data_IF_155112975734
#
_entry.id   IF_155112975734
#
_cell.length_a   1.000
_cell.length_b   1.000
_cell.length_c   1.000
_cell.angle_alpha   90.00
_cell.angle_beta   90.00
_cell.angle_gamma   90.00
#
_symmetry.space_group_name_H-M   'P 1'
#
loop_
_entity.id
_entity.type
_entity.pdbx_description
1 polymer ?
#
# COMPACT_ATOMS: atom_id res chain seq x y z
N UNK A 1 47.75 8.17 17.61
CA UNK A 1 48.50 7.59 16.60
C UNK A 1 47.54 6.92 14.86
N UNK A 2 48.05 7.92 13.83
CA UNK A 2 46.97 8.02 12.99
C UNK A 2 47.76 6.10 12.16
N UNK A 3 46.70 5.61 11.94
CA UNK A 3 46.50 4.94 10.37
C UNK A 3 45.67 5.16 9.71
N UNK A 4 45.69 5.43 8.35
CA UNK A 4 45.13 5.06 7.37
C UNK A 4 43.71 4.65 6.74
N UNK A 5 43.10 6.11 7.03
CA UNK A 5 41.81 6.18 5.26
C UNK A 5 42.73 4.96 4.38
N UNK A 6 42.60 4.30 3.93
CA UNK A 6 42.13 4.01 2.59
C UNK A 6 41.93 2.48 2.16
N UNK A 7 40.69 2.48 1.72
CA UNK A 7 40.04 0.87 1.41
C UNK A 7 38.31 1.60 1.05
N UNK A 8 37.99 2.68 1.18
CA UNK A 8 36.93 2.98 0.40
C UNK A 8 36.49 3.32 -1.13
N UNK A 9 36.72 2.30 -2.06
CA UNK A 9 36.76 2.11 -3.08
C UNK A 9 36.85 0.62 -3.81
N UNK A 10 36.34 0.04 -3.01
CA UNK A 10 35.00 -1.22 -3.63
C UNK A 10 33.62 -1.15 -2.85
N UNK A 11 33.01 -0.56 -3.82
CA UNK A 11 31.34 -0.97 -3.44
C UNK A 11 30.66 -0.04 -4.27
N UNK A 12 30.88 0.78 -5.52
CA UNK A 12 30.83 1.30 -6.48
C UNK A 12 29.41 0.02 -7.49
N UNK A 13 29.96 -1.37 -7.42
CA UNK A 13 29.59 -2.67 -8.35
C UNK A 13 28.66 -3.04 -7.43
N UNK A 14 27.98 -3.22 -6.63
CA UNK A 14 26.75 -3.70 -6.04
C UNK A 14 25.32 -2.71 -6.00
N UNK A 15 25.65 -1.19 -6.30
CA UNK A 15 24.36 -0.52 -6.09
C UNK A 15 23.91 -0.66 -7.37
N UNK A 16 24.23 -1.52 -8.68
CA UNK A 16 23.44 -1.96 -9.18
C UNK A 16 22.89 -2.94 -9.62
N UNK A 17 22.79 -3.78 -8.09
CA UNK A 17 21.83 -4.99 -8.22
C UNK A 17 20.35 -5.12 -7.31
N UNK A 18 20.14 -3.63 -6.99
CA UNK A 18 18.96 -3.07 -6.38
C UNK A 18 18.50 -2.10 -7.04
N UNK A 19 17.99 -1.94 -8.22
CA UNK A 19 16.80 -1.05 -8.79
C UNK A 19 15.55 -1.95 -8.45
N UNK A 20 15.02 -1.21 -6.99
CA UNK A 20 14.05 -1.82 -6.61
C UNK A 20 12.96 -0.95 -6.96
N UNK A 21 11.47 -1.97 -6.94
CA UNK A 21 10.04 -2.03 -7.57
C UNK A 21 10.05 -0.84 -8.35
N UNK A 22 9.71 -0.81 -9.74
CA UNK A 22 9.20 0.45 -10.55
C UNK A 22 7.56 0.71 -9.53
N UNK A 23 7.19 0.56 -8.66
CA UNK A 23 5.77 1.06 -7.79
C UNK A 23 7.03 2.56 -7.27
N UNK A 24 7.97 2.51 -6.75
CA UNK A 24 8.42 3.70 -5.93
C UNK A 24 8.67 4.64 -6.51
N UNK A 25 8.86 4.70 -8.15
CA UNK A 25 8.97 5.45 -8.72
C UNK A 25 8.10 6.77 -9.49
N UNK A 26 6.70 5.96 -9.04
CA UNK A 26 5.48 5.83 -10.25
C UNK A 26 4.46 7.13 -9.41
N UNK A 27 4.42 7.41 -7.87
CA UNK A 27 3.84 7.65 -6.90
C UNK A 27 3.89 9.39 -6.83
N UNK A 28 5.57 9.51 -7.85
CA UNK A 28 5.95 11.08 -8.17
C UNK A 28 5.56 11.67 -9.08
N UNK A 29 4.63 11.18 -9.84
CA UNK A 29 4.83 11.93 -11.74
C UNK A 29 3.24 13.05 -11.55
N UNK A 30 2.71 13.34 -10.73
CA UNK A 30 1.20 14.08 -10.50
C UNK A 30 1.43 15.08 -9.77
N UNK A 31 2.26 15.31 -8.49
CA UNK A 31 2.88 16.63 -7.61
C UNK A 31 3.60 17.07 -8.13
N UNK A 32 5.01 16.86 -8.14
CA UNK A 32 6.43 17.37 -8.64
C UNK A 32 5.94 18.83 -9.55
N UNK A 33 5.16 18.40 -10.67
CA UNK A 33 5.36 19.22 -12.53
C UNK A 33 5.47 19.94 -11.89
N UNK A 34 4.34 20.86 -11.12
CA UNK A 34 3.84 22.16 -11.05
C UNK A 34 4.82 23.15 -9.69
N UNK A 35 5.44 22.28 -9.15
CA UNK A 35 6.23 22.78 -7.88
C UNK A 35 7.81 22.90 -8.31
N UNK A 36 8.04 22.06 -8.75
CA UNK A 36 9.56 21.38 -9.44
C UNK A 36 9.77 20.59 -10.78
N UNK A 37 9.63 21.28 -11.67
CA UNK A 37 9.83 20.77 -13.01
C UNK A 37 11.28 20.15 -13.25
N UNK A 38 11.83 20.52 -12.75
CA UNK A 38 13.33 19.80 -12.54
C UNK A 38 13.13 18.34 -12.25
N UNK A 39 12.96 18.45 -10.84
CA UNK A 39 12.68 17.01 -9.97
C UNK A 39 11.85 16.59 -10.88
N UNK A 40 10.80 16.66 -11.24
CA UNK A 40 9.74 15.79 -11.92
C UNK A 40 9.90 14.96 -13.09
N UNK A 41 11.24 15.80 -14.23
CA UNK A 41 11.73 15.59 -15.15
C UNK A 41 12.98 14.57 -14.62
N UNK A 42 13.46 14.66 -13.86
CA UNK A 42 14.51 13.50 -13.05
C UNK A 42 13.63 12.33 -12.76
N UNK A 43 12.47 12.49 -12.10
CA UNK A 43 11.90 11.27 -11.89
C UNK A 43 11.41 10.45 -13.54
N UNK A 44 10.52 11.55 -14.36
CA UNK A 44 10.07 11.05 -15.20
C UNK A 44 10.93 9.97 -16.15
N UNK A 45 12.45 10.37 -16.27
CA UNK A 45 13.46 9.97 -16.34
C UNK A 45 13.49 8.05 -16.01
N UNK A 46 14.03 8.59 -14.90
CA UNK A 46 13.86 7.59 -13.95
C UNK A 46 12.89 6.58 -13.98
N UNK A 47 11.52 6.56 -14.02
CA UNK A 47 10.66 5.80 -14.07
C UNK A 47 10.46 5.16 -15.52
N UNK A 48 11.05 5.97 -16.86
CA UNK A 48 11.54 5.25 -17.40
C UNK A 48 12.01 4.12 -17.75
N UNK A 49 13.40 4.09 -17.49
CA UNK A 49 14.58 3.64 -17.27
C UNK A 49 14.36 2.18 -16.77
N UNK A 50 13.11 2.13 -15.34
CA UNK A 50 13.19 1.32 -14.66
C UNK A 50 11.95 0.48 -15.05
N UNK A 51 11.05 1.19 -15.78
CA UNK A 51 10.34 0.45 -16.86
C UNK A 51 10.87 -0.37 -17.64
N UNK A 52 11.80 0.10 -18.59
CA UNK A 52 12.38 -0.50 -19.62
C UNK A 52 13.18 -1.97 -19.01
N UNK A 53 13.80 -1.56 -17.69
CA UNK A 53 14.90 -2.30 -17.30
C UNK A 53 13.52 -3.90 -16.70
N UNK A 54 12.74 -2.99 -16.10
CA UNK A 54 11.48 -4.11 -15.59
C UNK A 54 10.61 -5.51 -16.76
N UNK A 55 10.43 -4.97 -17.60
CA UNK A 55 10.09 -4.99 -19.03
C UNK A 55 10.82 -6.23 -19.67
N UNK A 56 11.99 -5.56 -20.05
CA UNK A 56 13.27 -6.45 -20.57
C UNK A 56 13.84 -7.51 -19.24
N UNK A 57 13.60 -7.80 -18.29
CA UNK A 57 13.91 -8.13 -16.67
C UNK A 57 12.81 -8.88 -16.11
N UNK A 58 12.03 -9.75 -16.64
CA UNK A 58 11.48 -10.62 -16.11
C UNK A 58 11.15 -11.68 -15.55
N UNK A 59 11.50 -11.13 -13.75
CA UNK A 59 11.66 -12.41 -12.80
C UNK A 59 11.05 -11.60 -11.57
N UNK A 60 10.29 -12.72 -10.63
CA UNK A 60 10.30 -11.86 -9.35
C UNK A 60 11.45 -11.34 -8.45
N UNK A 61 11.29 -10.62 -7.51
CA UNK A 61 12.64 -9.43 -7.40
C UNK A 61 13.17 -10.33 -6.12
N UNK A 62 12.94 -11.24 -5.84
CA UNK A 62 12.71 -11.87 -4.15
C UNK A 62 13.91 -13.15 -5.21
N UNK A 63 13.60 -13.59 -6.03
CA UNK A 63 14.63 -14.42 -6.56
C UNK A 63 16.07 -13.91 -6.60
N UNK A 64 16.35 -12.30 -6.76
CA UNK A 64 17.31 -11.82 -7.30
C UNK A 64 18.09 -11.66 -5.29
N UNK A 65 16.93 -10.56 -4.58
CA UNK A 65 17.22 -10.45 -3.47
C UNK A 65 16.25 -11.41 -2.06
N UNK A 66 17.47 -12.62 -1.51
CA UNK A 66 17.09 -13.75 -1.62
C UNK A 66 16.39 -13.24 -0.03
N UNK A 67 16.54 -12.49 0.61
CA UNK A 67 17.00 -12.06 2.03
C UNK A 67 15.03 -11.29 2.11
N UNK A 68 14.86 -11.01 1.11
CA UNK A 68 13.17 -10.48 1.03
C UNK A 68 12.22 -11.05 0.87
N UNK A 69 13.09 -12.29 0.13
CA UNK A 69 11.32 -13.57 0.48
C UNK A 69 10.99 -14.04 1.54
N UNK A 70 11.61 -13.61 2.71
CA UNK A 70 11.20 -14.05 4.39
C UNK A 70 10.18 -13.37 4.55
N UNK A 71 9.83 -11.86 3.93
CA UNK A 71 9.60 -10.50 4.82
C UNK A 71 8.22 -10.26 3.51
N UNK A 72 9.10 -9.56 2.74
CA UNK A 72 8.54 -9.50 1.60
C UNK A 72 8.43 -10.05 0.06
N UNK A 73 7.51 -11.36 0.14
CA UNK A 73 7.85 -12.14 -1.22
C UNK A 73 6.71 -11.91 -2.24
N UNK A 74 6.91 -11.51 -3.33
CA UNK A 74 6.18 -11.63 -4.69
C UNK A 74 5.15 -12.92 -4.54
N UNK A 75 3.96 -12.51 -4.01
CA UNK A 75 3.03 -13.78 -4.34
C UNK A 75 2.21 -13.78 -5.23
N UNK A 76 1.89 -13.13 -5.89
CA UNK A 76 1.34 -12.79 -7.20
C UNK A 76 1.90 -12.24 -8.17
N UNK A 77 2.73 -12.42 -8.26
CA UNK A 77 4.22 -12.30 -8.95
C UNK A 77 4.59 -10.86 -9.41
N UNK A 78 5.27 -10.39 -10.90
CA UNK A 78 5.56 -9.11 -11.33
C UNK A 78 4.52 -8.49 -12.26
N UNK A 79 3.58 -9.62 -12.73
CA UNK A 79 2.83 -9.07 -13.81
C UNK A 79 1.70 -7.84 -13.89
N UNK A 80 1.55 -7.74 -12.90
CA UNK A 80 0.17 -6.44 -12.61
C UNK A 80 1.37 -5.20 -12.03
N UNK A 81 2.79 -5.79 -11.11
CA UNK A 81 2.82 -4.24 -11.93
C UNK A 81 3.24 -3.33 -12.73
N UNK A 82 3.67 -4.85 -13.75
CA UNK A 82 4.24 -4.52 -15.33
C UNK A 82 3.07 -3.62 -15.87
N UNK A 83 1.97 -3.77 -15.75
CA UNK A 83 0.61 -3.13 -16.12
C UNK A 83 0.43 -2.22 -15.64
N UNK A 84 0.90 -2.12 -13.86
CA UNK A 84 -0.08 -0.85 -13.01
C UNK A 84 1.32 0.24 -14.01
N UNK A 85 2.55 0.19 -13.44
CA UNK A 85 3.92 1.20 -14.21
C UNK A 85 3.39 1.37 -15.63
N UNK A 86 2.90 0.79 -16.73
CA UNK A 86 2.49 1.30 -17.64
C UNK A 86 1.45 1.92 -17.81
N UNK A 87 0.59 1.79 -17.10
CA UNK A 87 -0.70 2.70 -16.73
C UNK A 87 -0.27 4.30 -16.65
N UNK A 88 0.42 4.24 -15.34
CA UNK A 88 1.05 5.40 -14.45
C UNK A 88 2.32 6.27 -15.32
N UNK A 89 2.56 5.09 -16.57
CA UNK A 89 3.67 6.15 -17.30
C UNK A 89 2.81 6.66 -18.74
N UNK A 90 1.56 6.16 -18.76
CA UNK A 90 0.83 6.59 -19.45
C UNK A 90 0.56 7.84 -19.62
N UNK A 91 0.07 7.61 -17.87
CA UNK A 91 -0.92 9.34 -17.47
C UNK A 91 0.44 10.48 -17.43
N UNK A 92 1.25 9.91 -16.93
CA UNK A 92 2.42 10.93 -16.73
C UNK A 92 2.70 11.83 -17.62
N UNK A 93 2.69 10.99 -19.78
CA UNK A 93 3.67 10.85 -20.23
C UNK A 93 2.41 11.47 -21.81
N UNK A 94 1.42 10.68 -21.73
CA UNK A 94 0.59 10.87 -22.87
C UNK A 94 0.94 9.82 -23.81
N UNK A 95 1.71 9.09 -23.55
CA UNK A 95 2.12 8.35 -24.75
C UNK A 95 1.19 6.99 -25.03
N UNK A 96 0.98 7.02 -25.72
CA UNK A 96 -0.35 5.62 -26.18
C UNK A 96 0.55 4.00 -26.61
N UNK A 97 2.23 4.62 -26.55
CA UNK A 97 2.55 2.95 -26.39
C UNK A 97 2.69 2.02 -25.22
N UNK A 98 2.58 3.35 -24.43
CA UNK A 98 2.33 2.86 -22.50
C UNK A 98 0.98 1.95 -22.47
N UNK A 99 0.00 2.62 -22.82
CA UNK A 99 -1.31 1.87 -23.17
C UNK A 99 -1.25 0.46 -23.58
N UNK A 100 -0.67 0.57 -25.04
CA UNK A 100 -0.51 -0.75 -25.59
C UNK A 100 -0.21 -1.84 -25.17
N UNK A 101 1.11 -1.22 -24.01
CA UNK A 101 1.74 -1.95 -23.04
C UNK A 101 0.94 -2.93 -21.69
N UNK A 102 0.21 -1.67 -21.63
CA UNK A 102 -0.92 -2.30 -20.43
C UNK A 102 -1.53 -3.18 -20.64
N UNK A 103 -2.45 -2.74 -22.20
CA UNK A 103 -3.15 -4.26 -22.63
C UNK A 103 -2.13 -5.03 -22.56
N UNK A 104 -1.38 -5.52 -23.19
CA UNK A 104 -0.31 -6.85 -23.54
C UNK A 104 0.10 -7.46 -22.24
N UNK A 105 0.45 -6.24 -21.04
CA UNK A 105 0.42 -6.92 -20.10
C UNK A 105 -0.80 -7.52 -18.88
N UNK A 106 -2.47 -7.42 -19.68
CA UNK A 106 -2.96 -7.60 -19.02
C UNK A 106 -3.36 -8.68 -19.70
N UNK A 107 -3.63 -8.74 -20.86
CA UNK A 107 -3.69 -9.95 -21.76
C UNK A 107 -2.65 -11.40 -21.33
N UNK A 108 -1.58 -10.83 -21.16
CA UNK A 108 -0.30 -11.74 -20.55
C UNK A 108 -0.50 -12.73 -19.28
N UNK A 109 -0.96 -12.16 -18.65
CA UNK A 109 -0.90 -11.95 -17.37
C UNK A 109 -2.52 -12.72 -16.64
N UNK A 110 -3.34 -12.83 -17.54
CA UNK A 110 -4.43 -12.92 -17.12
C UNK A 110 -5.21 -11.45 -15.67
N UNK A 111 -5.08 -10.41 -16.28
CA UNK A 111 -5.04 -9.84 -14.85
C UNK A 111 -6.52 -9.09 -14.92
N UNK A 112 -7.74 -9.38 -15.81
CA UNK A 112 -8.84 -9.36 -15.89
C UNK A 112 -9.99 -9.82 -14.61
N UNK A 113 -9.21 -10.74 -13.80
CA UNK A 113 -9.72 -12.16 -12.78
C UNK A 113 -9.13 -12.15 -11.44
N UNK A 114 -9.94 -12.31 -10.58
CA UNK A 114 -9.29 -12.81 -9.32
C UNK A 114 -9.10 -11.59 -8.33
N UNK A 115 -9.23 -10.25 -8.77
CA UNK A 115 -8.42 -10.07 -8.04
C UNK A 115 -9.51 -9.49 -6.37
N UNK A 116 -8.93 -9.67 -5.35
CA UNK A 116 -10.01 -9.65 -4.07
C UNK A 116 -9.17 -8.73 -2.80
N UNK A 117 -8.12 -8.24 -3.49
CA UNK A 117 -7.83 -7.00 -2.46
C UNK A 117 -6.69 -6.09 -3.40
N UNK A 118 -6.03 -5.29 -3.10
CA UNK A 118 -5.36 -3.92 -3.18
C UNK A 118 -4.47 -3.91 -2.29
N UNK A 119 -3.33 -4.46 -2.78
CA UNK A 119 -1.86 -4.50 -1.47
C UNK A 119 -0.72 -4.16 -2.45
N UNK A 120 0.43 -3.94 -1.24
CA UNK A 120 1.94 -3.65 -1.60
C UNK A 120 2.42 -5.37 -2.87
N UNK A 121 1.54 -6.18 -2.64
CA UNK A 121 2.15 -7.28 -3.38
C UNK A 121 1.27 -7.47 -4.36
N UNK A 122 -0.47 -7.17 -4.34
CA UNK A 122 -1.39 -7.09 -5.66
C UNK A 122 -1.88 -6.16 -6.26
N UNK A 123 -1.52 -5.64 -7.28
CA UNK A 123 -2.02 -4.23 -8.01
C UNK A 123 -3.10 -4.13 -8.85
N UNK A 124 -3.62 -5.43 -8.92
CA UNK A 124 -5.03 -6.00 -9.91
C UNK A 124 -6.08 -4.72 -10.16
N UNK A 125 -6.08 -4.61 -8.34
CA UNK A 125 -7.50 -3.27 -8.48
C UNK A 125 -6.77 -1.93 -8.58
N UNK A 126 -5.90 -1.60 -8.52
CA UNK A 126 -5.02 -0.46 -8.97
C UNK A 126 -5.57 -0.59 -10.66
N UNK A 127 -4.77 -1.05 -11.20
CA UNK A 127 -5.05 -1.16 -12.15
C UNK A 127 -6.20 -1.36 -13.03
N UNK A 128 -7.55 -1.78 -12.54
CA UNK A 128 -8.65 -2.03 -12.92
C UNK A 128 -8.79 -0.28 -12.15
N UNK A 129 -8.66 0.50 -11.68
CA UNK A 129 -8.97 1.84 -11.14
C UNK A 129 -8.74 2.84 -12.26
N UNK A 130 -7.63 2.45 -12.25
CA UNK A 130 -6.61 3.39 -12.86
C UNK A 130 -6.04 3.30 -14.58
N UNK A 131 -6.77 2.55 -14.86
CA UNK A 131 -6.78 1.68 -16.52
C UNK A 131 -8.17 2.29 -16.91
N UNK A 132 -9.14 2.72 -16.05
CA UNK A 132 -10.94 3.09 -16.33
C UNK A 132 -10.43 4.63 -16.42
N UNK A 133 -9.84 5.00 -15.90
CA UNK A 133 -9.45 6.68 -15.88
C UNK A 133 -8.47 7.07 -17.05
N UNK A 134 -7.65 5.98 -17.17
CA UNK A 134 -6.78 6.93 -18.51
C UNK A 134 -6.94 6.17 -20.25
N UNK A 135 -7.77 4.79 -19.69
CA UNK A 135 -8.42 4.42 -20.95
C UNK A 135 -9.78 4.06 -20.86
N UNK A 136 -10.67 5.10 -21.46
CA UNK A 136 -11.94 4.83 -20.55
C UNK A 136 -12.49 4.29 -21.79
N UNK A 137 -12.19 4.30 -23.16
CA UNK A 137 -12.66 3.38 -24.37
C UNK A 137 -12.48 1.81 -24.27
N UNK A 138 -11.62 1.39 -23.16
CA UNK A 138 -11.39 0.33 -23.22
C UNK A 138 -12.06 -0.40 -21.22
N UNK A 139 -13.43 -0.55 -22.27
CA UNK A 139 -14.62 -1.02 -21.07
C UNK A 139 -14.08 -2.08 -19.93
N UNK A 140 -12.96 -3.00 -20.67
CA UNK A 140 -12.50 -4.00 -19.16
C UNK A 140 -11.96 -3.63 -17.97
N UNK A 141 -11.55 -2.63 -17.91
CA UNK A 141 -11.09 -2.01 -16.74
C UNK A 141 -12.17 -1.44 -15.74
N UNK A 142 -12.78 -1.10 -16.58
CA UNK A 142 -14.38 -1.08 -15.67
C UNK A 142 -15.28 -1.73 -15.16
N UNK A 143 -15.21 -2.68 -16.01
CA UNK A 143 -16.25 -4.25 -15.77
C UNK A 143 -15.58 -4.97 -14.73
N UNK A 144 -14.28 -5.23 -14.54
CA UNK A 144 -13.56 -5.83 -13.86
C UNK A 144 -13.55 -5.10 -12.35
N UNK A 145 -13.28 -3.28 -12.10
CA UNK A 145 -13.68 -2.70 -11.23
C UNK A 145 -14.69 -2.54 -10.52
N UNK A 146 -16.09 -3.31 -11.11
CA UNK A 146 -17.53 -3.40 -11.01
C UNK A 146 -17.64 -4.65 -10.36
N UNK A 147 -16.78 -5.54 -10.58
CA UNK A 147 -17.29 -6.94 -10.74
C UNK A 147 -16.33 -7.18 -9.41
N UNK A 148 -14.83 -6.29 -8.97
CA UNK A 148 -14.23 -6.52 -7.83
C UNK A 148 -15.00 -5.58 -6.64
N UNK A 149 -15.20 -4.42 -6.71
CA UNK A 149 -16.37 -4.04 -5.95
C UNK A 149 -17.71 -4.51 -5.55
N UNK A 150 -18.40 -5.56 -6.31
CA UNK A 150 -19.29 -6.35 -5.82
C UNK A 150 -18.88 -7.27 -5.12
N UNK A 151 -17.69 -8.13 -5.37
CA UNK A 151 -17.53 -9.17 -4.76
C UNK A 151 -17.51 -8.82 -2.91
N UNK A 152 -16.15 -7.57 -2.60
CA UNK A 152 -16.22 -6.83 -1.80
C UNK A 152 -17.29 -6.67 -0.76
N UNK A 153 -18.12 -6.49 -1.23
CA UNK A 153 -19.54 -5.92 -0.96
C UNK A 153 -20.62 -7.43 -0.32
N UNK A 154 -20.57 -8.43 -1.65
CA UNK A 154 -21.64 -9.20 -1.14
C UNK A 154 -20.92 -10.53 -0.58
N UNK A 155 -19.78 -10.83 -1.25
CA UNK A 155 -19.24 -12.06 -1.25
C UNK A 155 -18.06 -12.24 -0.74
N UNK A 156 -17.09 -10.84 -0.13
CA UNK A 156 -15.86 -10.94 0.87
C UNK A 156 -16.64 -11.23 2.38
N UNK A 157 -15.91 -11.80 3.25
CA UNK A 157 -15.75 -12.07 4.68
C UNK A 157 -15.96 -10.66 5.49
N UNK A 158 -16.72 -10.60 6.49
CA UNK A 158 -17.28 -9.30 7.18
C UNK A 158 -16.49 -9.97 8.30
N UNK A 159 -16.41 -9.37 9.73
CA UNK A 159 -16.48 -9.63 11.44
C UNK A 159 -17.55 -9.27 11.19
N UNK A 160 -18.09 -9.82 12.45
CA UNK A 160 -19.47 -9.30 13.26
C UNK A 160 -20.15 -7.85 13.31
N UNK A 161 -19.12 -7.04 13.41
CA UNK A 161 -19.22 -5.09 13.05
C UNK A 161 -18.65 -4.98 11.95
N UNK A 162 -18.96 -5.29 11.27
CA UNK A 162 -18.97 -4.67 9.65
C UNK A 162 -17.74 -4.35 9.13
N UNK A 163 -16.08 -5.21 9.90
CA UNK A 163 -15.08 -4.40 9.06
C UNK A 163 -14.75 -5.95 7.59
N UNK A 164 -14.43 -5.21 6.25
CA UNK A 164 -13.97 -6.43 5.46
C UNK A 164 -12.84 -6.85 5.79
N UNK A 165 -12.83 -8.09 6.25
CA UNK A 165 -11.42 -8.84 6.27
C UNK A 165 -11.38 -10.03 5.22
N UNK A 166 -9.99 -9.20 4.96
CA UNK A 166 -9.50 -10.04 3.43
C UNK A 166 -8.06 -11.08 4.13
N UNK A 167 -7.94 -10.78 4.97
CA UNK A 167 -6.38 -11.02 5.10
C UNK A 167 -6.32 -10.93 6.95
N UNK A 168 -6.02 -12.19 7.59
CA UNK A 168 -5.68 -12.12 9.22
C UNK A 168 -4.20 -10.89 9.29
N UNK A 169 -3.67 -11.25 8.78
CA UNK A 169 -1.87 -9.98 8.81
C UNK A 169 -2.31 -8.44 7.77
N UNK A 170 -2.79 -7.77 8.72
CA UNK A 170 -3.38 -6.18 8.50
C UNK A 170 -4.89 -5.82 8.10
N UNK A 171 -5.16 -6.35 8.86
CA UNK A 171 -6.64 -6.63 8.15
C UNK A 171 -7.12 -5.24 8.30
N UNK A 172 -7.32 -4.46 9.15
CA UNK A 172 -7.44 -2.92 9.17
C UNK A 172 -6.69 -2.28 7.75
N UNK A 173 -5.13 -2.79 7.28
CA UNK A 173 -4.82 -2.19 6.20
C UNK A 173 -5.96 -2.52 4.93
N UNK A 174 -5.53 -3.80 4.93
CA UNK A 174 -6.91 -4.53 3.53
C UNK A 174 -7.71 -3.67 3.15
N UNK A 175 -9.01 -3.48 4.63
CA UNK A 175 -10.24 -2.83 4.59
C UNK A 175 -9.76 -1.43 4.34
N UNK A 176 -8.62 -0.36 4.59
CA UNK A 176 -8.35 1.22 4.29
C UNK A 176 -8.39 0.97 2.75
N UNK A 177 -7.08 -0.16 2.39
CA UNK A 177 -6.79 -0.20 0.79
C UNK A 177 -7.95 -0.62 -0.50
N UNK A 178 -8.70 -1.20 -0.05
CA UNK A 178 -9.98 -1.25 -0.48
C UNK A 178 -11.57 -0.11 -0.86
N UNK A 179 -11.60 0.80 0.80
CA UNK A 179 -11.76 1.85 0.80
C UNK A 179 -11.39 3.18 -0.19
N UNK A 180 -10.03 2.43 -0.17
CA UNK A 180 -9.59 3.60 -1.13
C UNK A 180 -10.13 3.35 -2.73
N UNK A 181 -9.53 1.81 -3.11
CA UNK A 181 -10.38 2.18 -4.45
C UNK A 181 -11.36 2.15 -4.57
N UNK A 182 -12.80 1.84 -3.91
CA UNK A 182 -14.03 2.12 -3.80
C UNK A 182 -14.14 3.64 -3.60
N UNK A 183 -13.49 4.40 -3.36
CA UNK A 183 -13.77 6.04 -3.84
C UNK A 183 -13.45 6.73 -4.31
N UNK A 184 -12.23 5.82 -4.97
CA UNK A 184 -11.42 6.09 -6.59
C UNK A 184 -12.47 6.13 -7.63
N UNK A 185 -13.30 4.60 -7.11
CA UNK A 185 -13.93 4.59 -8.02
C UNK A 185 -15.32 5.53 -8.53
N UNK A 186 -15.76 5.60 -7.12
CA UNK A 186 -17.11 6.62 -7.43
C UNK A 186 -16.70 8.03 -7.71
N UNK A 187 -15.63 8.40 -7.76
CA UNK A 187 -14.95 9.65 -8.58
C UNK A 187 -15.15 9.35 -9.98
N UNK A 188 -14.42 8.27 -10.51
CA UNK A 188 -13.37 8.15 -11.77
C UNK A 188 -13.79 6.55 -12.44
N UNK A 189 -14.46 6.02 -11.49
CA UNK A 189 -15.01 4.65 -13.11
C UNK A 189 -16.61 3.92 -12.37
N UNK A 190 -16.59 4.18 -11.21
CA UNK A 190 -18.00 3.43 -11.30
C UNK A 190 -19.12 4.64 -10.70
N UNK A 191 -19.25 5.87 -11.14
CA UNK A 191 -20.08 6.77 -11.54
C UNK A 191 -21.37 6.36 -11.03
N UNK A 192 -22.32 5.38 -11.30
CA UNK A 192 -23.75 4.99 -11.23
C UNK A 192 -23.54 4.87 -9.95
N UNK A 193 -22.90 4.02 -9.17
CA UNK A 193 -22.66 3.63 -7.76
C UNK A 193 -22.10 4.64 -6.79
N UNK A 194 -21.77 5.77 -7.35
CA UNK A 194 -20.69 6.65 -6.57
C UNK A 194 -21.02 6.66 -5.16
N UNK A 195 -22.19 7.37 -4.57
CA UNK A 195 -23.22 7.16 -3.45
C UNK A 195 -22.89 6.02 -2.56
N UNK A 196 -23.00 4.85 -3.24
CA UNK A 196 -23.01 3.14 -2.75
C UNK A 196 -21.84 2.81 -2.11
N UNK A 197 -20.59 3.43 -3.16
CA UNK A 197 -19.22 3.68 -2.94
C UNK A 197 -18.65 3.99 -1.85
N UNK A 198 -19.53 5.39 -1.83
CA UNK A 198 -18.83 6.38 -0.64
C UNK A 198 -18.92 5.77 1.14
N UNK A 199 -20.27 5.62 0.52
CA UNK A 199 -21.26 4.97 2.08
C UNK A 199 -20.23 3.60 2.55
N UNK A 200 -20.07 2.86 1.95
CA UNK A 200 -19.34 1.80 2.33
C UNK A 200 -18.04 1.56 2.49
N UNK A 201 -17.29 2.69 1.74
CA UNK A 201 -15.96 3.10 2.24
C UNK A 201 -15.81 3.57 3.56
N UNK A 202 -16.85 5.00 4.01
CA UNK A 202 -16.83 5.32 5.02
C UNK A 202 -17.18 4.49 5.95
N UNK A 203 -17.87 3.32 6.07
CA UNK A 203 -18.20 2.79 6.74
C UNK A 203 -16.72 1.71 7.72
N UNK A 204 -15.97 1.50 6.28
CA UNK A 204 -14.59 0.77 6.73
C UNK A 204 -13.98 1.56 7.25
N UNK A 205 -14.01 3.17 7.04
CA UNK A 205 -12.78 4.11 7.61
C UNK A 205 -13.84 4.27 9.36
N UNK A 206 -14.97 4.18 8.99
CA UNK A 206 -15.20 4.85 10.75
C UNK A 206 -15.27 4.14 11.13
N UNK A 207 -15.30 2.17 10.97
CA UNK A 207 -14.86 1.31 11.99
C UNK A 207 -13.76 1.57 12.36
N UNK A 208 -11.99 1.66 11.55
CA UNK A 208 -10.78 2.03 11.53
C UNK A 208 -10.63 2.88 12.89
N UNK A 209 -11.84 3.72 12.58
CA UNK A 209 -11.44 5.09 13.51
C UNK A 209 -11.96 5.33 15.00
N UNK A 210 -13.36 3.98 14.91
CA UNK A 210 -13.88 4.10 16.33
C UNK A 210 -14.85 3.60 16.46
N UNK A 211 -15.92 3.49 15.79
CA UNK A 211 -17.63 3.01 15.55
C UNK A 211 -17.68 1.96 16.30
N UNK A 212 -16.16 0.84 16.75
CA UNK A 212 -16.59 -0.50 17.20
C UNK A 212 -16.48 -0.43 18.90
N UNK A 213 -16.25 1.06 19.22
CA UNK A 213 -15.84 1.14 20.74
C UNK A 213 -14.46 1.66 20.82
N UNK A 214 -13.20 1.42 20.25
CA UNK A 214 -12.08 2.04 20.13
C UNK A 214 -11.56 2.15 18.86
N UNK A 215 -10.79 3.41 18.87
CA UNK A 215 -9.88 3.44 17.84
C UNK A 215 -8.89 2.52 17.26
N UNK A 216 -8.21 2.22 16.06
CA UNK A 216 -7.19 1.31 15.87
C UNK A 216 -5.97 2.04 15.16
N UNK A 217 -6.35 3.60 15.81
CA UNK A 217 -5.06 4.37 15.13
C UNK A 217 -4.20 5.29 16.04
N UNK A 218 -3.20 4.89 16.59
CA UNK A 218 -2.48 5.08 17.35
C UNK A 218 -1.91 6.51 17.90
N UNK A 219 -2.62 6.79 19.18
CA UNK A 219 -3.21 8.45 19.35
C UNK A 219 -4.20 9.33 19.11
N UNK A 220 -5.19 8.70 18.61
CA UNK A 220 -6.18 9.36 17.61
C UNK A 220 -7.39 8.41 18.12
N UNK A 221 -8.59 9.54 18.59
CA UNK A 221 -10.05 8.57 18.74
C UNK A 221 -9.98 8.16 20.16
N UNK A 222 -10.90 7.24 20.58
CA UNK A 222 -11.18 6.77 21.64
C UNK A 222 -10.26 5.13 21.81
N UNK A 223 -9.97 5.66 23.01
CA UNK A 223 -8.46 3.69 23.83
C UNK A 223 -8.24 3.24 22.85
N UNK A 224 -7.13 4.36 21.65
CA UNK A 224 -6.55 3.92 20.80
C UNK A 224 -5.19 2.67 21.10
N UNK A 225 -4.92 2.23 20.79
CA UNK A 225 -3.40 1.33 20.58
C UNK A 225 -2.18 2.29 20.97
N UNK A 226 -1.72 1.58 22.50
CA UNK A 226 -0.65 2.33 23.34
C UNK A 226 0.96 1.19 23.06
N UNK A 227 0.66 0.03 22.61
CA UNK A 227 1.57 -0.70 22.08
C UNK A 227 1.75 -1.41 21.16
N UNK A 228 1.97 -0.60 20.21
CA UNK A 228 2.01 -1.19 18.87
C UNK A 228 3.59 -1.67 18.69
N UNK A 229 3.46 -2.54 18.08
CA UNK A 229 4.99 -3.61 17.56
C UNK A 229 5.98 -2.89 16.61
N UNK A 230 6.57 -1.68 17.17
CA UNK A 230 7.37 -0.48 16.72
C UNK A 230 8.64 -0.23 17.99
N UNK A 231 9.60 -0.50 17.38
CA UNK A 231 11.13 -0.40 18.49
C UNK A 231 11.29 1.16 18.35
N UNK A 232 11.33 2.22 18.04
CA UNK A 232 11.75 3.41 18.37
C UNK A 232 10.79 3.91 19.18
N UNK A 233 9.47 3.51 18.95
CA UNK A 233 8.18 3.88 20.08
C UNK A 233 8.60 3.45 21.00
N UNK A 234 8.58 2.16 21.16
CA UNK A 234 9.04 1.60 22.94
C UNK A 234 10.19 1.48 23.30
N UNK A 235 11.09 2.07 23.00
CA UNK A 235 12.16 2.88 23.59
C UNK A 235 11.93 3.89 24.32
N UNK A 236 12.62 4.02 25.39
CA UNK A 236 12.71 5.56 26.51
C UNK A 236 13.69 6.53 26.02
N UNK A 237 13.62 7.83 26.23
CA UNK A 237 14.31 8.86 26.26
C UNK A 237 16.21 8.55 26.14
N UNK A 238 16.69 8.36 25.49
CA UNK A 238 17.90 8.50 26.33
C UNK A 238 18.78 9.75 27.38
N UNK A 239 19.45 9.56 28.17
CA UNK A 239 20.58 7.96 28.35
C UNK A 239 19.97 6.87 28.54
N UNK A 240 18.64 6.64 28.71
CA UNK A 240 18.72 5.48 29.43
C UNK A 240 18.14 4.54 27.93
N UNK A 241 18.75 3.11 28.46
CA UNK A 241 19.29 2.16 27.54
C UNK A 241 18.10 1.34 27.02
N UNK A 242 17.77 0.97 25.36
CA UNK A 242 17.06 0.78 25.00
C UNK A 242 17.87 -0.54 23.98
N UNK A 243 17.28 -2.07 24.60
CA UNK A 243 17.43 -3.39 23.64
C UNK A 243 16.60 -3.93 23.29
N UNK A 244 16.41 -4.85 22.20
CA UNK A 244 15.23 -5.63 22.03
C UNK A 244 14.52 -6.12 23.07
N UNK A 245 14.76 -6.84 24.17
CA UNK A 245 14.86 -7.18 24.98
C UNK A 245 14.56 -6.76 26.06
N UNK A 246 14.50 -5.21 26.57
CA UNK A 246 14.14 -4.43 27.48
C UNK A 246 12.76 -3.93 26.36
N UNK A 247 12.80 -3.26 25.47
CA UNK A 247 11.53 -2.78 24.85
C UNK A 247 10.55 -3.87 24.76
N UNK A 248 10.55 -4.83 24.82
CA UNK A 248 9.73 -6.22 25.00
C UNK A 248 9.36 -6.77 25.94
N UNK A 249 9.99 -5.97 27.31
CA UNK A 249 9.66 -6.64 28.71
C UNK A 249 9.23 -6.21 29.32
N UNK A 250 8.77 -4.05 28.51
CA UNK A 250 8.33 -3.63 29.52
C UNK A 250 6.56 -3.72 29.53
N UNK A 251 6.51 -3.88 30.94
CA UNK A 251 4.77 -3.59 31.42
C UNK A 251 4.13 -2.34 30.68
N UNK A 252 2.89 -2.22 30.10
CA UNK A 252 2.64 -1.02 30.09
C UNK A 252 2.88 -0.25 28.86
N UNK A 253 2.39 1.10 28.03
CA UNK A 253 2.42 2.06 27.03
C UNK A 253 3.60 2.34 26.78
N UNK A 254 4.16 2.06 24.87
CA UNK A 254 5.33 2.48 24.61
C UNK A 254 5.52 3.68 25.23
N UNK A 255 6.91 4.15 25.78
CA UNK A 255 7.27 5.71 26.02
C UNK A 255 6.80 6.67 25.04
N UNK A 256 6.87 6.30 23.93
CA UNK A 256 6.53 7.12 22.69
C UNK A 256 5.13 7.12 22.27
N UNK A 257 4.20 7.87 21.94
CA UNK A 257 2.79 7.59 21.16
C UNK A 257 3.29 7.71 19.51
N UNK A 258 3.29 6.88 18.84
CA UNK A 258 3.39 6.64 17.43
C UNK A 258 2.51 7.20 16.47
N UNK A 259 2.22 8.52 16.78
CA UNK A 259 1.04 9.46 16.26
C UNK A 259 0.31 9.03 14.60
N UNK A 260 -0.90 8.79 14.70
CA UNK A 260 -1.37 8.30 13.39
C UNK A 260 -0.98 6.72 12.84
N UNK A 261 -0.38 6.01 13.33
CA UNK A 261 -0.32 4.83 12.85
C UNK A 261 -1.29 3.84 12.99
N UNK A 262 -1.56 3.05 11.57
CA UNK A 262 -2.76 2.23 11.71
C UNK A 262 -1.88 1.03 12.64
N UNK A 263 -2.80 0.13 13.58
CA UNK A 263 -2.47 -1.03 13.77
C UNK A 263 -3.15 -1.93 12.87
N UNK A 264 -2.18 -3.36 12.89
CA UNK A 264 -2.82 -4.79 12.10
C UNK A 264 -4.12 -4.78 11.86
N UNK A 265 -4.58 -4.96 12.97
CA UNK A 265 -6.36 -5.02 13.35
C UNK A 265 -6.73 -6.37 14.08
N UNK A 266 -8.17 -5.59 14.34
CA UNK A 266 -8.94 -7.17 14.81
C UNK A 266 -8.40 -8.39 13.96
N UNK A 267 -8.91 -9.53 14.98
CA UNK A 267 -8.85 -11.06 14.33
C UNK A 267 -10.58 -10.80 13.45
N UNK A 268 -10.61 -12.00 12.92
CA UNK A 268 -12.37 -12.05 12.18
C UNK A 268 -13.63 -11.88 12.88
N UNK A 269 -13.43 -12.42 14.42
CA UNK A 269 -14.00 -12.15 15.55
C UNK A 269 -14.39 -10.66 15.77
N UNK A 270 -13.88 -9.55 15.51
CA UNK A 270 -13.53 -8.04 16.47
C UNK A 270 -13.16 -8.36 17.32
N UNK A 271 -12.10 -9.69 17.58
CA UNK A 271 -11.51 -9.58 18.70
C UNK A 271 -9.61 -8.98 18.70
N UNK A 272 -9.59 -7.99 19.69
CA UNK A 272 -8.38 -7.34 19.32
C UNK A 272 -7.37 -7.25 20.41
N UNK A 273 -6.21 -7.38 21.12
CA UNK A 273 -5.51 -7.02 22.43
C UNK A 273 -4.45 -6.18 22.08
N UNK A 274 -4.26 -5.29 22.24
CA UNK A 274 -3.29 -3.86 22.55
C UNK A 274 -1.97 -5.21 23.59
N UNK A 275 -1.29 -5.84 22.36
CA UNK A 275 -0.11 -6.19 23.02
C UNK A 275 1.13 -6.29 22.12
N UNK A 276 2.16 -5.53 22.58
CA UNK A 276 3.49 -5.17 21.93
C UNK A 276 3.88 -6.70 21.30
N UNK A 277 3.99 -7.55 21.74
CA UNK A 277 4.35 -8.88 21.07
C UNK A 277 3.30 -9.80 20.06
N UNK A 278 2.03 -9.37 20.22
CA UNK A 278 1.44 -9.69 19.32
C UNK A 278 1.34 -8.97 17.65
N UNK A 279 2.61 -8.84 16.96
CA UNK A 279 2.71 -8.90 15.59
C UNK A 279 2.05 -8.85 14.49
N UNK A 280 0.50 -9.38 14.68
CA UNK A 280 0.10 -9.47 13.56
C UNK A 280 -1.23 -8.49 14.13
N UNK A 281 -1.87 -8.57 15.31
CA UNK A 281 -2.86 -6.98 15.21
C UNK A 281 -2.54 -5.95 15.47
N UNK A 282 -0.77 -6.02 16.10
CA UNK A 282 -0.26 -4.42 16.78
C UNK A 282 0.66 -3.85 15.55
N UNK A 283 1.10 -4.70 14.40
CA UNK A 283 1.95 -4.22 13.87
C UNK A 283 1.57 -3.40 13.11
N UNK A 284 2.48 -2.08 12.87
CA UNK A 284 2.14 -1.01 12.50
C UNK A 284 3.44 -0.78 11.03
N UNK A 285 3.10 -0.48 9.61
CA UNK A 285 3.75 -0.86 8.33
C UNK A 285 3.13 0.60 7.33
N UNK A 286 4.20 0.97 6.48
CA UNK A 286 4.68 1.86 5.58
C UNK A 286 3.21 1.83 4.68
N UNK A 287 3.10 0.34 4.42
CA UNK A 287 1.74 0.17 3.17
C UNK A 287 0.47 -0.01 3.98
N UNK A 288 0.57 0.46 5.27
CA UNK A 288 -0.46 0.24 6.27
C UNK A 288 -1.22 1.76 6.15
N UNK A 289 -0.42 2.50 5.96
CA UNK A 289 -0.88 3.74 6.06
C UNK A 289 -1.11 4.40 5.03
N UNK A 290 -0.73 3.72 3.93
CA UNK A 290 -0.36 4.40 2.37
C UNK A 290 -2.43 4.85 2.21
N UNK A 291 -2.72 3.28 1.37
CA UNK A 291 -3.62 3.95 0.94
C UNK A 291 -4.89 4.44 1.91
N UNK A 292 -4.75 4.18 3.37
CA UNK A 292 -5.69 4.55 4.92
C UNK A 292 -5.37 6.11 4.69
N UNK A 293 -4.22 6.87 4.24
CA UNK A 293 -4.25 8.18 3.86
C UNK A 293 -4.66 8.70 3.00
N UNK A 294 -4.54 8.08 1.86
CA UNK A 294 -5.39 8.51 0.30
C UNK A 294 -7.02 8.44 0.76
N UNK A 295 -7.54 7.06 1.73
CA UNK A 295 -9.12 7.47 1.97
C UNK A 295 -9.45 8.40 3.06
N UNK A 296 -8.94 8.75 3.77
CA UNK A 296 -9.16 9.72 4.20
C UNK A 296 -9.01 11.16 3.68
N UNK A 297 -8.01 11.43 2.56
CA UNK A 297 -7.95 12.81 2.06
C UNK A 297 -9.25 12.61 0.67
N UNK A 298 -9.81 11.93 0.36
CA UNK A 298 -10.48 11.57 -0.75
C UNK A 298 -12.04 11.26 0.27
N UNK A 299 -12.23 11.17 1.63
CA UNK A 299 -13.42 11.52 2.39
C UNK A 299 -13.56 12.87 2.71
N UNK A 300 -12.42 14.03 3.28
CA UNK A 300 -12.56 14.79 3.01
C UNK A 300 -12.78 16.02 1.70
N UNK A 301 -12.09 15.16 1.03
CA UNK A 301 -12.32 15.85 -0.41
C UNK A 301 -14.15 16.35 -1.13
N UNK A 302 -14.59 14.58 -0.81
CA UNK A 302 -15.76 14.38 -1.05
C UNK A 302 -17.47 14.52 -0.16
N UNK A 303 -16.30 15.20 0.95
CA UNK A 303 -17.82 15.51 2.17
C UNK A 303 -17.86 17.44 1.99
#
# INVERSE_FOLDING_TARGET
MMRNLKDKKRDRANIKKTRKEPDNAMCHLSLPQKEDPSYASTMLETAKELYDFADQKRENYHNSITDAAAFYRSWSGYGDELAWAALWLNRATGDAAYLTKAQEHWDEFNLGEDAVQFAWDDKKAGVYALGSLVDPDNTQYETALKAFLHYLKTEAQYTPKGLVFLDTWGSNRHAANVAFISLWAAKYGDQADAQANIEWAEGQMNYILGDVGHSFVVGFGVDPPQRPHHRSSSCPIPPDSCTDGWAQSQPGPDPHVLYGALVGGPAQDDSYTDDRMDYTHNEVACDYNAAYSGALAALIEIN
#
